data_IF_992315726427
#
_entry.id   IF_992315726427
#
_cell.length_a   1.000
_cell.length_b   1.000
_cell.length_c   1.000
_cell.angle_alpha   90.00
_cell.angle_beta   90.00
_cell.angle_gamma   90.00
#
_symmetry.space_group_name_H-M   'P 1'
#
loop_
_entity.id
_entity.type
_entity.pdbx_description
1 polymer ?
#
# COMPACT_ATOMS: atom_id res chain seq x y z
N UNK A 1 13.98 -21.56 -0.16
CA UNK A 1 11.85 -20.92 -0.57
C UNK A 1 12.23 -19.69 -1.14
N UNK A 2 10.95 -19.41 -2.00
CA UNK A 2 11.20 -18.48 -2.97
C UNK A 2 9.59 -17.60 -2.07
N UNK A 3 9.76 -16.15 -1.90
CA UNK A 3 8.64 -15.67 -1.57
C UNK A 3 8.59 -14.17 -2.19
N UNK A 4 7.07 -13.77 -1.99
CA UNK A 4 6.77 -11.71 -2.42
C UNK A 4 6.54 -11.40 -1.09
N UNK A 5 7.23 -10.20 -1.02
CA UNK A 5 6.86 -9.95 0.15
C UNK A 5 6.42 -8.09 -0.11
N UNK A 6 6.42 -7.64 1.11
CA UNK A 6 6.24 -5.76 1.19
C UNK A 6 6.60 -5.46 1.98
N UNK A 7 6.55 -3.92 2.41
CA UNK A 7 6.63 -3.02 3.53
C UNK A 7 6.04 -4.22 5.07
N UNK A 8 6.98 -3.96 6.11
CA UNK A 8 6.27 -4.27 7.26
C UNK A 8 4.77 -3.39 7.21
N UNK A 9 3.88 -4.22 8.11
CA UNK A 9 2.58 -3.54 8.24
C UNK A 9 1.98 -3.01 7.10
N UNK A 10 1.37 -4.07 6.30
CA UNK A 10 0.96 -3.51 4.74
C UNK A 10 -0.16 -2.91 4.82
N UNK A 11 0.00 -2.05 3.84
CA UNK A 11 -1.49 -1.98 3.76
C UNK A 11 -2.12 -2.26 2.29
N UNK A 12 -3.40 -1.75 1.67
CA UNK A 12 -3.90 -2.19 0.20
C UNK A 12 -2.86 -2.69 -0.87
N UNK A 13 -2.17 -1.52 -0.98
CA UNK A 13 -1.24 -1.67 -1.98
C UNK A 13 -0.04 -2.47 -1.98
N UNK A 14 0.84 -2.37 -0.90
CA UNK A 14 1.84 -3.36 -0.75
C UNK A 14 0.90 -5.22 -0.70
N UNK A 15 -0.43 -5.04 0.03
CA UNK A 15 -0.85 -6.81 -0.41
C UNK A 15 -1.09 -6.93 -1.61
N UNK A 16 -2.06 -5.77 -2.13
CA UNK A 16 -2.38 -6.27 -3.68
C UNK A 16 -1.74 -6.67 -4.68
N UNK A 17 -0.22 -5.85 -4.35
CA UNK A 17 1.02 -6.23 -5.39
C UNK A 17 1.42 -7.44 -5.25
N UNK A 18 1.52 -7.64 -4.08
CA UNK A 18 1.46 -8.98 -3.47
C UNK A 18 1.03 -10.23 -4.27
N UNK A 19 -0.30 -10.05 -4.18
CA UNK A 19 -1.56 -10.87 -5.05
C UNK A 19 -1.34 -10.57 -6.88
N UNK A 20 -1.11 -9.51 -7.22
CA UNK A 20 -0.97 -9.44 -8.55
C UNK A 20 0.49 -10.17 -8.82
N UNK A 21 1.43 -10.12 -7.92
CA UNK A 21 2.93 -10.57 -8.07
C UNK A 21 2.73 -11.98 -8.16
N UNK A 22 1.88 -12.60 -7.34
CA UNK A 22 1.94 -14.17 -6.91
C UNK A 22 1.55 -14.92 -8.39
N UNK A 23 0.57 -14.36 -9.10
CA UNK A 23 0.07 -14.94 -10.65
C UNK A 23 1.69 -14.75 -11.50
N UNK A 24 2.05 -13.58 -11.76
CA UNK A 24 3.60 -13.78 -12.22
C UNK A 24 4.65 -14.83 -11.73
N UNK A 25 4.31 -15.14 -10.26
CA UNK A 25 5.40 -15.55 -9.80
C UNK A 25 4.95 -17.08 -9.09
N UNK A 26 4.43 -17.97 -9.60
CA UNK A 26 3.35 -18.95 -9.29
C UNK A 26 4.15 -19.44 -8.07
N UNK A 27 5.09 -20.22 -7.95
CA UNK A 27 6.07 -20.95 -7.23
C UNK A 27 6.57 -20.10 -6.18
N UNK A 28 5.82 -18.70 -5.75
CA UNK A 28 6.40 -18.07 -4.65
C UNK A 28 5.17 -18.00 -3.56
N UNK A 29 6.02 -17.99 -2.49
CA UNK A 29 4.99 -17.58 -1.21
C UNK A 29 4.44 -16.56 -1.20
N UNK A 30 3.55 -15.63 -0.59
CA UNK A 30 3.18 -14.97 -0.41
C UNK A 30 3.46 -14.56 1.42
N UNK A 31 4.43 -13.57 1.96
CA UNK A 31 4.80 -13.60 3.37
C UNK A 31 4.92 -12.30 3.71
N UNK A 32 4.16 -12.08 4.74
CA UNK A 32 3.66 -10.77 5.31
C UNK A 32 4.35 -10.45 6.57
N UNK A 33 4.80 -9.40 6.93
CA UNK A 33 5.90 -8.86 8.02
C UNK A 33 4.87 -8.13 8.79
N UNK A 34 4.60 -7.82 10.10
CA UNK A 34 4.33 -7.24 10.88
C UNK A 34 2.41 -7.15 10.81
N UNK A 35 1.93 -6.09 11.33
CA UNK A 35 0.31 -6.23 11.34
C UNK A 35 0.10 -5.44 9.96
N UNK A 36 -0.97 -5.99 9.29
CA UNK A 36 -1.83 -5.40 8.16
C UNK A 36 -2.48 -3.87 8.66
N UNK A 37 -2.32 -2.98 7.98
CA UNK A 37 -3.06 -1.56 8.32
C UNK A 37 -5.12 -2.20 8.64
N UNK A 38 -6.24 -1.11 9.23
CA UNK A 38 -7.07 -1.88 10.15
C UNK A 38 -7.83 -1.95 9.08
N UNK A 39 -8.12 -1.25 7.87
CA UNK A 39 -8.85 -1.75 6.65
C UNK A 39 -8.36 -3.00 6.17
N UNK A 40 -7.27 -2.74 5.98
CA UNK A 40 -6.93 -4.36 5.22
C UNK A 40 -7.38 -5.48 5.79
N UNK A 41 -6.95 -5.27 7.40
CA UNK A 41 -7.28 -6.53 8.46
C UNK A 41 -8.53 -7.05 8.21
N UNK A 42 -9.80 -5.89 8.15
CA UNK A 42 -11.33 -6.04 8.01
C UNK A 42 -11.63 -6.70 6.90
N UNK A 43 -10.92 -5.96 5.51
CA UNK A 43 -11.26 -6.76 4.24
C UNK A 43 -10.79 -8.03 4.22
N UNK A 44 -9.57 -8.86 4.92
CA UNK A 44 -8.86 -10.20 5.13
C UNK A 44 -9.62 -10.91 6.14
N UNK A 45 -10.65 -10.63 7.18
CA UNK A 45 -11.14 -11.25 7.62
C UNK A 45 -12.59 -11.60 7.06
N UNK A 46 -12.70 -11.05 6.19
CA UNK A 46 -14.02 -11.04 5.24
C UNK A 46 -13.56 -12.24 3.39
N UNK A 47 -12.49 -11.64 3.26
CA UNK A 47 -12.01 -12.61 1.84
C UNK A 47 -10.45 -13.28 1.94
N UNK A 48 -9.87 -13.23 3.28
CA UNK A 48 -8.98 -13.81 3.40
C UNK A 48 -8.48 -15.29 2.92
N UNK A 49 -9.77 -15.92 3.18
CA UNK A 49 -9.82 -17.56 2.60
C UNK A 49 -9.42 -17.56 0.80
N UNK A 50 -9.61 -16.41 0.13
CA UNK A 50 -9.25 -16.59 -0.89
C UNK A 50 -8.00 -16.47 -1.16
N UNK A 51 -6.73 -16.17 -0.18
CA UNK A 51 -5.40 -15.37 -0.54
C UNK A 51 -4.32 -16.12 -0.06
N UNK A 52 -3.50 -17.00 -0.11
CA UNK A 52 -3.16 -18.11 0.27
C UNK A 52 -1.49 -17.10 0.47
N UNK A 53 -1.47 -16.96 2.22
CA UNK A 53 -0.23 -15.74 2.72
C UNK A 53 -0.11 -16.75 4.06
N UNK A 54 1.37 -16.65 4.17
CA UNK A 54 2.20 -17.03 5.67
C UNK A 54 2.46 -15.71 6.11
N UNK A 55 2.84 -15.88 7.54
CA UNK A 55 3.47 -14.69 8.49
C UNK A 55 4.88 -15.25 8.16
N UNK A 56 5.67 -13.92 8.04
CA UNK A 56 7.31 -13.68 8.72
C UNK A 56 7.55 -14.47 9.53
N UNK A 57 7.08 -15.02 10.88
CA UNK A 57 7.13 -16.45 11.60
C UNK A 57 7.04 -17.46 10.92
N UNK A 58 6.71 -17.55 9.86
CA UNK A 58 6.33 -19.26 9.27
C UNK A 58 7.35 -19.30 8.53
N UNK A 59 8.23 -18.56 8.20
CA UNK A 59 9.51 -18.38 7.15
C UNK A 59 10.58 -19.33 7.58
N UNK A 60 11.37 -19.88 6.65
CA UNK A 60 12.16 -20.90 6.56
C UNK A 60 13.50 -20.58 6.68
N UNK A 61 14.72 -20.84 6.79
CA UNK A 61 15.83 -20.34 7.43
C UNK A 61 16.77 -20.47 5.96
N UNK A 62 16.00 -20.44 4.97
CA UNK A 62 16.26 -20.71 3.34
C UNK A 62 15.90 -20.25 2.25
N UNK A 63 15.88 -18.71 2.02
CA UNK A 63 15.20 -17.61 1.28
C UNK A 63 16.20 -17.58 -0.03
N UNK A 64 15.65 -18.20 -1.13
CA UNK A 64 16.33 -18.09 -2.64
C UNK A 64 16.15 -16.86 -3.04
N UNK A 65 15.05 -16.42 -3.67
CA UNK A 65 14.33 -15.32 -4.39
C UNK A 65 13.55 -14.58 -3.93
N UNK A 66 13.30 -13.10 -3.80
CA UNK A 66 12.46 -12.15 -3.22
C UNK A 66 11.93 -11.66 -4.23
N UNK A 67 10.93 -11.26 -4.46
CA UNK A 67 9.91 -10.72 -5.13
C UNK A 67 9.48 -9.47 -4.27
N UNK A 68 9.76 -8.20 -3.68
CA UNK A 68 9.87 -7.19 -3.20
C UNK A 68 8.89 -5.98 -3.96
N UNK A 69 7.71 -5.94 -3.62
CA UNK A 69 6.48 -4.60 -3.70
C UNK A 69 6.35 -3.86 -3.00
N UNK A 70 6.19 -2.54 -3.70
CA UNK A 70 5.70 -1.04 -2.76
C UNK A 70 6.35 -0.52 -1.66
N UNK A 71 7.73 -0.97 -2.05
CA UNK A 71 9.10 -0.82 -1.13
C UNK A 71 10.47 -0.67 -1.86
N UNK A 72 11.03 -0.22 -2.04
CA UNK A 72 12.67 -0.54 -2.51
C UNK A 72 13.50 -0.14 -1.23
N UNK A 73 12.84 -0.14 -0.06
CA UNK A 73 14.09 0.28 1.57
C UNK A 73 13.93 -0.92 2.63
N UNK A 74 15.50 -1.37 2.67
CA UNK A 74 15.55 -2.25 3.79
C UNK A 74 14.83 -2.34 4.66
N UNK A 75 15.08 -1.30 5.74
CA UNK A 75 14.38 -0.34 7.04
C UNK A 75 12.85 -0.39 6.96
N UNK A 76 12.02 -0.38 5.70
CA UNK A 76 11.05 -0.68 5.67
C UNK A 76 10.26 -2.50 5.47
N UNK A 77 11.06 -3.07 5.35
CA UNK A 77 10.98 -4.84 5.14
C UNK A 77 10.67 -5.25 6.42
N UNK A 78 10.54 -6.51 6.51
CA UNK A 78 10.18 -7.76 7.91
C UNK A 78 11.48 -7.82 8.16
N UNK A 79 12.04 -7.56 9.76
CA UNK A 79 13.05 -7.98 10.38
C UNK A 79 13.94 -9.22 10.15
N UNK A 80 12.94 -10.09 9.89
CA UNK A 80 13.64 -11.93 9.65
C UNK A 80 14.37 -11.59 7.99
N UNK A 81 13.28 -10.89 6.87
CA UNK A 81 13.12 -10.86 5.52
C UNK A 81 14.27 -10.05 5.51
N UNK A 82 14.50 -9.37 5.81
CA UNK A 82 15.90 -8.47 5.71
C UNK A 82 17.04 -8.94 6.03
N UNK A 83 17.21 -10.20 6.96
CA UNK A 83 18.29 -11.31 6.70
C UNK A 83 18.92 -11.45 5.42
N UNK A 84 17.85 -11.73 4.44
CA UNK A 84 17.92 -12.86 3.58
C UNK A 84 18.43 -11.44 2.36
N UNK A 85 17.89 -10.62 2.49
CA UNK A 85 18.29 -9.17 1.41
C UNK A 85 19.46 -9.19 0.49
N UNK A 86 20.59 -9.82 1.09
CA UNK A 86 21.87 -9.56 0.56
C UNK A 86 22.79 -11.18 -0.01
N UNK A 87 21.77 -11.89 0.22
CA UNK A 87 21.93 -13.45 0.13
C UNK A 87 20.98 -13.86 -1.14
N UNK A 88 19.76 -13.63 -1.41
CA UNK A 88 17.92 -13.73 -1.94
C UNK A 88 18.70 -13.28 -3.33
N UNK A 89 18.23 -13.68 -4.83
CA UNK A 89 17.62 -12.86 -5.87
C UNK A 89 16.48 -12.19 -5.90
N UNK A 90 17.16 -10.70 -5.39
CA UNK A 90 15.82 -9.31 -5.25
C UNK A 90 15.55 -8.62 -6.41
N UNK A 91 14.09 -9.07 -6.78
CA UNK A 91 13.48 -8.12 -7.95
C UNK A 91 12.42 -7.18 -7.19
N UNK A 92 12.43 -5.64 -7.07
CA UNK A 92 11.70 -5.14 -6.79
C UNK A 92 11.23 -4.30 -7.68
N UNK A 93 9.42 -3.64 -7.40
CA UNK A 93 8.48 -3.22 -7.98
C UNK A 93 7.68 -2.22 -7.13
N UNK A 94 8.39 -1.09 -7.48
CA UNK A 94 7.67 0.48 -6.08
C UNK A 94 7.43 1.55 -7.24
N UNK A 95 6.86 2.50 -6.93
CA UNK A 95 6.62 3.59 -7.19
C UNK A 95 6.92 4.73 -6.33
N UNK A 96 7.23 4.62 -5.29
CA UNK A 96 8.47 5.65 -4.70
C UNK A 96 9.79 5.89 -5.36
N UNK A 97 9.94 7.41 -5.09
CA UNK A 97 11.33 7.72 -5.38
C UNK A 97 12.19 6.72 -4.96
N UNK A 98 12.48 6.85 -6.24
CA UNK A 98 14.53 6.10 -5.48
C UNK A 98 14.85 7.25 -4.54
N UNK A 99 15.49 6.93 -3.74
CA UNK A 99 16.32 7.79 -2.61
C UNK A 99 17.28 7.74 -2.93
N UNK A 100 18.90 8.20 -2.31
CA UNK A 100 20.28 8.20 -2.37
C UNK A 100 20.43 7.16 -1.68
N UNK A 101 19.48 6.34 -0.23
CA UNK A 101 19.84 5.35 0.09
C UNK A 101 19.47 4.23 -0.47
N UNK A 102 19.68 3.66 -1.29
CA UNK A 102 19.31 2.10 -2.02
C UNK A 102 20.30 1.31 -1.52
N UNK A 103 19.30 0.68 -0.14
CA UNK A 103 19.99 -0.47 0.63
C UNK A 103 20.13 -1.37 -0.10
N UNK A 104 19.19 -2.51 -0.94
CA UNK A 104 18.67 -3.36 -1.87
C UNK A 104 19.06 -3.84 -2.76
N UNK A 105 19.79 -4.58 -3.21
CA UNK A 105 20.94 -4.86 -4.36
C UNK A 105 19.67 -5.59 -5.18
N UNK A 106 19.70 -5.80 -6.43
CA UNK A 106 18.50 -6.59 -7.02
C UNK A 106 18.10 -5.76 -8.49
N UNK A 107 17.08 -6.70 -9.23
CA UNK A 107 15.79 -5.87 -10.51
C UNK A 107 15.31 -5.35 -10.03
N UNK A 108 15.57 -3.63 -10.47
CA UNK A 108 14.42 -2.73 -10.11
C UNK A 108 13.68 -2.14 -11.16
N UNK A 109 12.41 -2.32 -10.82
CA UNK A 109 11.27 -1.42 -11.34
C UNK A 109 10.69 -0.53 -10.87
N UNK A 110 11.72 0.40 -10.90
CA UNK A 110 10.64 1.71 -10.00
C UNK A 110 10.08 2.66 -11.07
N UNK A 111 8.98 3.07 -10.74
CA UNK A 111 8.49 3.92 -11.70
C UNK A 111 7.50 4.85 -11.44
N UNK A 112 7.05 5.93 -11.71
CA UNK A 112 6.74 7.69 -11.28
C UNK A 112 4.95 7.10 -11.60
N UNK A 113 4.38 6.39 -10.52
CA UNK A 113 2.86 5.91 -10.52
C UNK A 113 2.18 6.61 -9.43
N UNK A 114 0.75 6.70 -9.20
CA UNK A 114 0.02 6.77 -8.21
C UNK A 114 0.01 5.48 -7.01
N UNK A 115 0.40 4.42 -7.55
CA UNK A 115 0.18 3.30 -6.74
C UNK A 115 1.13 2.33 -7.29
N UNK A 116 1.89 1.24 -6.63
CA UNK A 116 2.42 -0.03 -7.00
C UNK A 116 1.32 -0.76 -8.22
N UNK A 117 0.08 -1.47 -7.20
CA UNK A 117 -0.63 -2.29 -8.25
C UNK A 117 -1.06 -1.70 -9.70
N UNK A 118 -0.43 -0.80 -10.08
CA UNK A 118 -0.57 -0.07 -11.58
C UNK A 118 0.01 -0.64 -12.28
N UNK A 119 1.72 -0.96 -11.70
CA UNK A 119 2.21 -1.12 -12.64
C UNK A 119 2.41 -3.10 -12.51
N UNK A 120 1.34 -3.42 -11.89
CA UNK A 120 1.58 -4.55 -11.26
C UNK A 120 0.00 -5.63 -12.17
N UNK A 121 -1.03 -4.51 -12.73
CA UNK A 121 -1.68 -4.94 -13.28
C UNK A 121 -1.18 -4.76 -14.72
N UNK A 122 -0.67 -3.81 -15.45
CA UNK A 122 0.08 -3.79 -16.34
C UNK A 122 0.40 -5.11 -16.89
N UNK A 123 1.30 -5.76 -16.35
CA UNK A 123 2.27 -6.87 -16.68
C UNK A 123 0.97 -7.89 -16.35
N UNK A 124 0.30 -8.20 -15.51
CA UNK A 124 -0.19 -9.17 -15.93
C UNK A 124 -1.47 -8.78 -16.84
N UNK A 125 -2.05 -7.74 -17.50
CA UNK A 125 -2.60 -7.55 -18.94
C UNK A 125 -1.44 -7.74 -19.89
N UNK A 126 -0.15 -7.75 -19.66
CA UNK A 126 0.50 -7.86 -20.95
C UNK A 126 0.82 -9.50 -20.94
N UNK A 127 0.86 -9.64 -19.97
CA UNK A 127 0.99 -11.54 -20.05
C UNK A 127 -0.32 -12.19 -20.28
N UNK A 128 -1.38 -11.78 -20.40
CA UNK A 128 -2.82 -12.56 -20.72
C UNK A 128 -3.33 -12.58 -19.58
N UNK A 129 -2.74 -12.88 -18.23
CA UNK A 129 -3.03 -13.29 -17.09
C UNK A 129 -4.40 -12.95 -16.52
N UNK A 130 -5.28 -13.64 -16.18
CA UNK A 130 -7.01 -13.29 -15.87
C UNK A 130 -7.09 -12.51 -14.50
N UNK A 131 -7.87 -11.59 -14.46
CA UNK A 131 -7.76 -11.00 -13.35
C UNK A 131 -9.55 -10.90 -13.22
N UNK A 132 -9.69 -11.80 -12.04
CA UNK A 132 -10.96 -12.00 -11.66
C UNK A 132 -11.72 -10.61 -11.11
N UNK A 133 -13.26 -10.82 -10.21
CA UNK A 133 -13.67 -10.01 -10.32
C UNK A 133 -13.33 -9.91 -8.63
N UNK A 134 -12.75 -10.58 -7.79
CA UNK A 134 -12.71 -10.50 -6.53
C UNK A 134 -10.95 -9.82 -6.51
N UNK A 135 -9.83 -10.34 -7.41
CA UNK A 135 -8.58 -9.78 -7.98
C UNK A 135 -9.25 -8.29 -8.18
N UNK A 136 -9.62 -8.23 -8.65
CA UNK A 136 -10.31 -6.48 -9.77
C UNK A 136 -10.79 -5.04 -8.67
N UNK A 137 -11.36 -6.00 -7.86
CA UNK A 137 -12.07 -5.30 -6.27
C UNK A 137 -10.63 -5.00 -5.20
N UNK A 138 -9.78 -5.99 -5.08
CA UNK A 138 -8.78 -5.97 -4.14
C UNK A 138 -7.92 -4.81 -5.04
N UNK A 139 -7.74 -4.58 -6.31
CA UNK A 139 -6.61 -3.85 -7.09
C UNK A 139 -7.42 -2.60 -7.25
N UNK A 140 -8.59 -2.63 -7.19
CA UNK A 140 -8.91 -1.61 -7.43
C UNK A 140 -8.85 -0.02 -6.25
N UNK A 141 -9.18 -1.19 -4.92
CA UNK A 141 -9.15 -0.54 -3.47
C UNK A 141 -7.70 -0.43 -3.35
N UNK A 142 -7.11 -0.77 -3.76
CA UNK A 142 -5.43 -0.64 -3.29
C UNK A 142 -5.09 0.56 -4.32
N UNK A 143 -5.75 0.70 -5.46
CA UNK A 143 -5.18 1.93 -6.71
C UNK A 143 -5.86 3.15 -5.94
N UNK A 144 -7.16 3.20 -5.35
CA UNK A 144 -8.14 4.16 -5.43
C UNK A 144 -7.47 4.81 -3.40
N UNK A 145 -6.71 3.52 -3.01
CA UNK A 145 -6.63 4.40 -1.22
C UNK A 145 -5.05 5.23 -1.71
N UNK A 146 -4.36 4.30 -2.28
CA UNK A 146 -2.66 5.02 -2.79
C UNK A 146 -2.99 6.27 -3.97
N UNK A 147 -3.54 6.47 -4.57
CA UNK A 147 -4.04 7.61 -5.41
C UNK A 147 -5.39 8.57 -4.58
N UNK A 148 -5.62 8.65 -3.61
CA UNK A 148 -6.92 9.46 -3.18
C UNK A 148 -8.18 9.44 -3.96
N UNK A 149 -8.76 8.26 -4.28
CA UNK A 149 -9.23 8.09 -5.32
C UNK A 149 -9.63 8.93 -6.85
N UNK A 150 -7.77 8.71 -7.21
CA UNK A 150 -7.34 9.28 -8.71
C UNK A 150 -7.47 11.26 -8.41
N UNK A 151 -7.39 11.53 -7.12
CA UNK A 151 -7.24 13.08 -7.09
C UNK A 151 -6.25 13.44 -6.24
N UNK A 152 -5.06 12.52 -6.15
CA UNK A 152 -4.33 13.04 -5.39
C UNK A 152 -2.86 13.41 -6.35
N UNK A 153 -2.06 14.61 -6.27
CA UNK A 153 -1.01 15.13 -7.30
C UNK A 153 -0.04 13.70 -8.16
N UNK A 154 -0.18 12.74 -7.32
CA UNK A 154 1.06 11.71 -7.79
C UNK A 154 0.29 11.00 -8.33
N UNK A 155 -1.09 10.95 -8.65
CA UNK A 155 -2.17 10.27 -9.54
C UNK A 155 -1.22 10.35 -11.37
N UNK A 156 -1.43 9.05 -11.92
CA UNK A 156 -1.14 9.56 -13.68
C UNK A 156 -2.33 8.77 -14.62
N UNK A 157 -2.09 9.43 -15.38
CA UNK A 157 -2.86 8.79 -17.00
C UNK A 157 -3.11 7.04 -16.78
N UNK A 158 -1.48 6.69 -16.19
CA UNK A 158 -1.69 4.86 -16.22
C UNK A 158 -2.02 4.45 -15.20
N UNK A 159 -2.42 4.81 -14.21
CA UNK A 159 -3.50 4.57 -12.66
C UNK A 159 -4.59 5.13 -13.42
N UNK A 160 -5.29 6.10 -14.03
CA UNK A 160 -6.59 6.20 -14.61
C UNK A 160 -6.49 5.21 -15.70
N UNK A 161 -6.33 4.65 -16.68
CA UNK A 161 -6.46 3.22 -17.65
C UNK A 161 -6.21 1.91 -16.73
N UNK A 162 -5.86 1.60 -15.98
CA UNK A 162 -5.25 0.44 -14.69
C UNK A 162 -6.93 0.42 -13.91
N UNK A 163 -7.65 1.63 -13.55
CA UNK A 163 -8.93 1.77 -13.16
C UNK A 163 -9.99 1.44 -14.11
N UNK A 164 -9.88 1.88 -15.12
CA UNK A 164 -10.79 1.36 -15.96
C UNK A 164 -10.96 -0.06 -16.37
N UNK A 165 -9.66 -0.24 -16.53
CA UNK A 165 -9.16 -2.35 -17.10
C UNK A 165 -9.99 -2.81 -15.95
N UNK A 166 -10.03 -2.88 -14.37
CA UNK A 166 -10.81 -2.88 -13.34
C UNK A 166 -11.99 -3.30 -13.13
N UNK A 167 -12.60 -2.03 -13.80
CA UNK A 167 -13.61 -1.93 -13.76
C UNK A 167 -14.32 -3.30 -15.21
N UNK A 168 -13.73 -2.77 -15.97
CA UNK A 168 -14.19 -3.63 -16.83
C UNK A 168 -14.04 -5.45 -16.70
N UNK A 169 -12.84 -5.35 -15.32
CA UNK A 169 -12.58 -6.69 -14.82
C UNK A 169 -13.97 -7.11 -14.28
N UNK A 170 -14.70 -6.23 -13.29
CA UNK A 170 -16.13 -6.44 -12.98
C UNK A 170 -15.84 -6.14 -11.19
N UNK A 171 -14.90 -5.05 -11.03
CA UNK A 171 -14.60 -4.89 -9.57
C UNK A 171 -15.82 -3.88 -9.23
N UNK A 172 -15.82 -4.20 -7.85
CA UNK A 172 -17.33 -3.98 -7.11
C UNK A 172 -17.34 -2.64 -6.77
N UNK A 173 -17.35 -1.53 -7.28
CA UNK A 173 -17.86 -0.17 -6.81
C UNK A 173 -17.93 0.16 -5.49
N UNK A 174 -19.07 -0.99 -4.82
CA UNK A 174 -19.66 -0.70 -3.59
C UNK A 174 -18.85 -1.13 -2.53
N UNK A 175 -18.12 -2.12 -2.40
CA UNK A 175 -17.30 -3.06 -2.04
C UNK A 175 -15.43 -1.76 -1.62
N UNK A 176 -15.45 -1.35 -3.28
CA UNK A 176 -14.38 -0.61 -3.08
C UNK A 176 -15.18 0.27 -2.11
N UNK A 177 -15.98 1.33 -2.64
CA UNK A 177 -16.20 2.15 -1.68
C UNK A 177 -16.44 2.47 0.10
N UNK A 178 -16.91 0.76 0.06
CA UNK A 178 -16.69 0.40 2.02
C UNK A 178 -15.22 0.49 2.33
N UNK A 179 -14.14 0.20 1.35
CA UNK A 179 -12.88 -0.03 1.94
C UNK A 179 -11.82 1.52 1.65
N UNK A 180 -12.01 1.83 0.48
CA UNK A 180 -11.47 3.28 0.53
C UNK A 180 -11.98 4.44 1.67
N UNK A 181 -13.33 4.12 2.26
CA UNK A 181 -13.55 4.97 3.54
C UNK A 181 -13.47 4.47 4.51
N UNK A 182 -11.91 4.90 4.99
CA UNK A 182 -11.45 4.37 6.66
C UNK A 182 -12.36 5.95 7.14
N UNK A 183 -13.26 5.94 7.94
CA UNK A 183 -13.92 6.60 8.79
C UNK A 183 -12.97 6.85 9.70
N UNK A 184 -12.98 7.82 10.41
CA UNK A 184 -11.82 8.46 11.39
C UNK A 184 -12.26 7.27 12.49
N UNK A 185 -11.66 6.49 12.91
CA UNK A 185 -11.62 5.78 14.18
C UNK A 185 -11.74 7.08 15.46
N UNK A 186 -12.78 6.19 16.69
CA UNK A 186 -13.07 7.25 17.62
C UNK A 186 -11.93 7.99 17.87
N UNK A 187 -10.74 7.26 17.96
CA UNK A 187 -9.45 7.76 18.97
C UNK A 187 -8.96 9.41 17.40
N UNK A 188 -8.89 8.94 16.43
CA UNK A 188 -8.68 9.50 15.28
C UNK A 188 -9.83 10.66 14.72
N UNK A 189 -10.83 10.73 15.44
CA UNK A 189 -11.90 11.63 15.35
C UNK A 189 -12.10 12.46 16.63
N UNK A 190 -11.27 12.10 17.89
CA UNK A 190 -10.83 13.09 19.09
C UNK A 190 -9.71 14.09 18.62
N UNK A 191 -8.56 13.22 17.23
CA UNK A 191 -7.76 13.84 17.31
C UNK A 191 -7.28 15.21 16.40
N UNK A 192 -8.58 14.51 15.51
CA UNK A 192 -8.67 15.35 14.35
C UNK A 192 -9.48 16.81 15.18
N UNK A 193 -10.75 16.60 16.02
CA UNK A 193 -11.28 17.62 16.65
C UNK A 193 -10.52 18.48 17.49
N UNK A 194 -9.31 17.54 18.33
CA UNK A 194 -8.39 18.57 19.17
C UNK A 194 -7.34 19.05 18.44
N UNK A 195 -6.98 18.98 16.89
CA UNK A 195 -5.96 19.55 15.95
C UNK A 195 -6.92 21.29 15.50
N UNK A 196 -8.34 20.34 14.88
CA UNK A 196 -8.80 21.78 14.79
C UNK A 196 -9.08 22.96 15.73
N UNK A 197 -9.44 22.30 17.04
CA UNK A 197 -9.63 23.13 17.83
C UNK A 197 -8.15 24.10 18.73
N UNK A 198 -7.31 23.68 17.88
CA UNK A 198 -5.86 24.19 18.34
C UNK A 198 -5.01 24.61 16.72
N UNK A 199 -5.74 24.92 15.84
CA UNK A 199 -5.01 25.33 14.93
C UNK A 199 -4.81 26.79 14.88
N UNK A 200 -3.62 26.96 14.50
CA UNK A 200 -3.11 28.53 14.36
C UNK A 200 -2.61 28.77 12.61
N UNK A 201 -3.39 29.77 12.10
CA UNK A 201 -3.14 30.16 10.80
C UNK A 201 -1.78 31.32 10.78
N UNK A 202 -1.01 31.43 10.50
CA UNK A 202 0.39 32.43 9.61
C UNK A 202 0.00 32.89 8.04
N UNK A 203 0.68 33.31 8.05
CA UNK A 203 0.56 34.20 6.40
C UNK A 203 2.43 34.52 6.18
N UNK A 204 3.07 34.28 5.33
CA UNK A 204 4.37 33.84 5.55
C UNK A 204 4.64 33.91 4.06
N UNK A 205 4.95 35.54 3.24
CA UNK A 205 4.95 35.71 2.37
C UNK A 205 4.30 35.58 1.07
N UNK A 206 3.13 35.40 1.74
CA UNK A 206 1.32 35.38 1.07
C UNK A 206 1.16 34.10 0.82
N UNK A 207 1.37 33.15 1.64
CA UNK A 207 1.48 31.67 1.74
C UNK A 207 0.83 31.61 2.75
N UNK A 208 -0.47 30.93 3.37
CA UNK A 208 -1.02 30.65 4.22
C UNK A 208 -0.77 29.30 4.90
N UNK A 209 -0.18 29.69 5.85
CA UNK A 209 0.07 27.98 6.98
C UNK A 209 -0.41 27.90 8.31
N UNK A 210 -0.84 27.17 8.55
CA UNK A 210 -1.57 26.12 9.73
C UNK A 210 -0.95 25.67 10.51
N UNK A 211 -0.58 25.57 11.61
CA UNK A 211 -0.42 24.63 12.87
C UNK A 211 -1.50 24.69 13.58
N UNK A 212 -0.80 23.02 14.09
CA UNK A 212 -2.16 22.44 14.84
C UNK A 212 -1.10 21.62 15.40
N UNK A 213 -1.41 21.56 17.25
CA UNK A 213 -0.54 20.67 17.82
C UNK A 213 -1.71 19.51 18.93
N UNK A 214 -1.67 18.37 19.18
CA UNK A 214 -2.35 17.26 20.32
C UNK A 214 -1.76 17.00 20.96
N UNK A 215 -1.85 15.85 22.16
CA UNK A 215 -0.86 15.05 22.96
C UNK A 215 -2.04 14.32 22.97
N UNK A 216 -1.66 13.01 22.90
CA UNK A 216 -2.23 11.76 23.14
C UNK A 216 -1.96 10.48 23.93
N UNK A 217 -2.86 9.88 25.08
CA UNK A 217 -2.29 9.35 26.02
C UNK A 217 -1.79 7.85 25.31
N UNK A 218 -2.08 7.24 24.28
CA UNK A 218 -1.22 5.87 23.48
C UNK A 218 -1.14 6.33 22.07
N UNK A 219 -0.17 5.32 21.52
CA UNK A 219 -0.25 5.65 20.17
C UNK A 219 -1.28 5.41 19.55
N UNK A 220 -1.45 6.32 18.48
CA UNK A 220 -2.87 6.34 17.21
C UNK A 220 -1.95 6.30 16.41
N UNK A 221 -2.55 5.36 15.13
CA UNK A 221 -1.79 5.35 13.90
C UNK A 221 -2.88 6.05 13.04
N UNK A 222 -2.68 6.02 11.90
CA UNK A 222 -3.24 6.37 10.61
C UNK A 222 -3.13 7.88 10.48
N UNK A 223 -2.40 8.70 11.23
CA UNK A 223 -2.58 10.28 11.77
C UNK A 223 -2.59 11.15 10.26
N UNK A 224 -2.19 10.50 8.94
CA UNK A 224 -2.18 10.92 7.38
C UNK A 224 -3.66 11.37 7.18
N UNK A 225 -4.48 10.36 7.60
CA UNK A 225 -5.98 10.34 7.51
C UNK A 225 -6.48 11.37 8.00
N UNK A 226 -6.15 11.34 9.41
CA UNK A 226 -6.75 12.70 10.17
C UNK A 226 -6.70 14.18 9.54
N UNK A 227 -4.94 13.96 9.27
CA UNK A 227 -4.45 15.44 8.59
C UNK A 227 -5.02 15.91 7.14
N UNK A 228 -5.22 14.88 6.16
CA UNK A 228 -6.12 14.74 4.61
C UNK A 228 -7.42 15.19 4.92
N UNK A 229 -7.81 14.84 5.70
CA UNK A 229 -9.72 15.17 6.46
C UNK A 229 -9.71 16.86 6.91
N UNK A 230 -8.57 17.26 7.99
CA UNK A 230 -8.54 18.25 8.22
C UNK A 230 -8.32 19.66 7.37
N UNK A 231 -7.40 18.89 6.12
CA UNK A 231 -6.60 19.76 5.14
C UNK A 231 -7.95 20.11 4.29
N UNK A 232 -9.36 19.32 4.10
CA UNK A 232 -10.62 19.51 3.31
C UNK A 232 -11.34 20.31 3.60
N UNK A 233 -11.27 20.45 5.06
CA UNK A 233 -12.46 21.16 5.48
C UNK A 233 -11.75 22.59 6.25
N UNK A 234 -10.52 23.26 5.89
CA UNK A 234 -10.18 24.39 6.00
C UNK A 234 -9.89 24.97 4.46
#
# INVERSE_FOLDING_TARGET
>A
MKIITTHRNPDFDGFASCVAAKKLYTDHIITISGRPSQNLLEYLRIYGDRFEYITEKELEEDVEKIVLVDTSSSRRVGEKIRRFLNEADVTIYDHHPETENEDIHGIRRIEKLGATITMMVELLVDQGLEIDPIEATLFMIALYEDTGNLLYSSTTPRDIEVAKILLEKGANLEEVSNFVKTDLTLDQKRVAENLMNHVTDFEISGVKVSIAITETEKFIGGLNVVVSKLWSLG
#
